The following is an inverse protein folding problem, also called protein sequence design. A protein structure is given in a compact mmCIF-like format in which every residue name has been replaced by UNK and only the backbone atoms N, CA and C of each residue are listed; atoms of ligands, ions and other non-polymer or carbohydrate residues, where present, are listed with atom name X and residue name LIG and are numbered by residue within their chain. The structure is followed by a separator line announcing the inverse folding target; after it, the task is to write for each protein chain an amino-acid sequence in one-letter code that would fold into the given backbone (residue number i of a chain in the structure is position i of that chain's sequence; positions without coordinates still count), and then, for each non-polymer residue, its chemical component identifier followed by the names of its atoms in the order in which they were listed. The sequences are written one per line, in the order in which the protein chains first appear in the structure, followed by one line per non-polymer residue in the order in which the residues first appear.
data_IF_042616473582
#
_entry.id   IF_042616473582
#
_cell.length_a   1.000
_cell.length_b   1.000
_cell.length_c   1.000
_cell.angle_alpha   90.00
_cell.angle_beta   90.00
_cell.angle_gamma   90.00
#
_symmetry.space_group_name_H-M   'P 1'
#
loop_
_entity.id
_entity.type
_entity.pdbx_description
1 polymer ?
#
# COMPACT_ATOMS: atom_id res chain seq x y z
N UNK A 1 27.98 14.78 41.36
CA UNK A 1 27.51 14.80 39.77
C UNK A 1 26.58 13.94 39.82
N UNK A 2 25.54 14.02 38.96
CA UNK A 2 24.42 13.73 39.44
C UNK A 2 23.99 12.46 38.48
N UNK A 3 24.13 11.38 39.19
CA UNK A 3 24.31 10.35 38.33
C UNK A 3 22.49 9.94 38.04
N UNK A 4 21.53 10.21 39.01
CA UNK A 4 20.26 10.21 39.01
C UNK A 4 19.65 11.08 37.40
N UNK A 5 19.84 12.25 37.60
CA UNK A 5 20.00 13.16 36.35
C UNK A 5 20.30 12.71 35.16
N UNK A 6 21.28 12.15 34.98
CA UNK A 6 21.87 11.46 33.25
C UNK A 6 21.37 10.27 33.36
N UNK A 7 20.68 9.36 34.23
CA UNK A 7 19.97 8.43 33.87
C UNK A 7 18.53 9.25 33.42
N UNK A 8 18.18 9.94 34.28
CA UNK A 8 16.17 10.60 33.90
C UNK A 8 16.67 11.07 31.84
N UNK A 9 17.63 12.00 32.01
CA UNK A 9 17.64 12.56 30.47
C UNK A 9 18.20 11.11 29.85
N UNK A 10 18.58 10.44 29.76
CA UNK A 10 18.92 9.13 28.92
C UNK A 10 17.65 8.65 28.73
N UNK A 11 17.00 8.54 29.96
CA UNK A 11 15.81 7.74 29.86
C UNK A 11 14.24 8.72 28.89
N UNK A 12 14.56 9.75 29.34
CA UNK A 12 13.82 9.94 28.39
C UNK A 12 14.06 10.64 26.86
N UNK A 13 15.03 10.77 26.19
CA UNK A 13 15.89 10.98 25.22
C UNK A 13 15.26 9.43 24.43
N UNK A 14 15.21 8.40 24.85
CA UNK A 14 15.20 7.07 24.13
C UNK A 14 13.42 7.08 24.04
N UNK A 15 12.97 7.21 25.33
CA UNK A 15 11.15 7.87 25.28
C UNK A 15 10.83 8.09 23.85
N UNK A 16 11.72 9.81 23.83
CA UNK A 16 11.24 10.43 22.37
C UNK A 16 11.53 10.00 21.13
N UNK A 17 12.57 9.06 21.19
CA UNK A 17 13.05 8.65 20.03
C UNK A 17 12.39 7.25 19.67
N UNK A 18 11.82 6.65 20.34
CA UNK A 18 10.53 5.87 19.53
C UNK A 18 9.53 5.98 19.64
N UNK A 19 8.90 7.47 20.26
CA UNK A 19 7.68 7.93 19.83
C UNK A 19 7.69 8.87 18.47
N UNK A 20 9.14 8.65 18.09
CA UNK A 20 9.11 9.21 16.38
C UNK A 20 9.29 7.84 15.19
N UNK A 21 9.27 6.78 16.37
CA UNK A 21 9.20 5.66 14.88
C UNK A 21 8.23 5.33 14.58
N UNK A 22 6.83 5.60 15.08
CA UNK A 22 4.84 5.29 15.07
C UNK A 22 4.55 5.84 13.89
N UNK A 23 5.43 7.06 13.90
CA UNK A 23 4.23 8.41 12.30
C UNK A 23 4.43 7.69 11.12
N UNK A 24 3.49 7.08 10.92
CA UNK A 24 3.09 6.43 9.61
C UNK A 24 2.68 7.46 8.52
N UNK A 25 3.45 7.60 7.77
CA UNK A 25 3.16 9.03 7.06
C UNK A 25 1.96 9.16 5.76
N UNK A 26 2.03 7.43 5.45
CA UNK A 26 1.41 7.35 4.12
C UNK A 26 -0.03 6.82 4.67
N UNK A 27 -1.00 8.27 3.88
CA UNK A 27 -2.32 8.00 4.30
C UNK A 27 -2.85 8.87 3.06
N UNK A 28 -4.13 8.50 2.98
CA UNK A 28 -5.38 8.99 1.31
C UNK A 28 -4.94 10.40 1.30
N UNK A 29 -4.83 11.15 2.93
CA UNK A 29 -5.04 12.80 2.88
C UNK A 29 -3.60 13.03 2.14
N UNK A 30 -2.68 12.72 2.48
CA UNK A 30 -1.45 12.79 2.02
C UNK A 30 -1.36 12.44 1.10
N UNK A 31 -1.58 11.58 0.09
CA UNK A 31 -1.38 10.82 -1.07
C UNK A 31 -2.34 11.95 -2.44
N UNK A 32 -3.40 12.33 -1.75
CA UNK A 32 -3.74 13.52 -2.11
C UNK A 32 -3.20 14.57 -2.87
N UNK A 33 -2.38 15.06 -2.42
CA UNK A 33 -1.41 15.97 -1.82
C UNK A 33 -0.29 15.46 -3.02
N UNK A 34 0.08 14.78 -3.24
CA UNK A 34 0.79 14.53 -4.62
C UNK A 34 0.28 14.54 -6.10
N UNK A 35 1.39 15.27 -6.90
CA UNK A 35 1.07 15.74 -8.25
C UNK A 35 1.70 15.59 -9.09
N UNK A 36 1.15 15.66 -10.57
CA UNK A 36 1.93 15.32 -11.57
C UNK A 36 2.79 16.25 -11.44
N UNK A 37 4.21 15.89 -11.78
CA UNK A 37 5.19 17.04 -12.02
C UNK A 37 6.09 17.06 -10.64
N UNK A 38 4.95 17.16 -10.15
CA UNK A 38 6.06 16.84 -8.15
C UNK A 38 7.58 16.25 -8.42
N UNK A 39 8.57 16.53 -7.38
CA UNK A 39 9.67 15.97 -7.80
C UNK A 39 9.44 14.75 -6.76
N UNK A 40 10.46 13.54 -7.23
CA UNK A 40 10.94 12.43 -6.12
C UNK A 40 11.33 12.78 -4.23
N UNK A 41 12.01 13.73 -4.29
CA UNK A 41 12.40 14.23 -3.11
C UNK A 41 10.95 14.53 -2.08
N UNK A 42 10.32 15.25 -2.68
CA UNK A 42 9.07 16.07 -2.42
C UNK A 42 8.18 14.87 -1.75
N UNK A 43 8.16 13.75 -2.50
CA UNK A 43 6.94 12.89 -2.28
C UNK A 43 7.57 12.13 -1.36
N UNK A 44 8.61 11.69 -1.18
CA UNK A 44 9.38 11.14 0.01
C UNK A 44 8.91 12.12 1.61
N UNK A 45 9.01 13.65 1.15
CA UNK A 45 8.83 14.00 2.17
C UNK A 45 7.03 13.88 2.58
N UNK A 46 6.48 14.25 2.21
CA UNK A 46 4.51 13.75 1.60
C UNK A 46 4.32 12.64 2.77
N UNK A 47 4.95 11.18 1.78
CA UNK A 47 4.32 10.25 2.09
C UNK A 47 5.19 9.35 2.94
N UNK A 48 6.52 9.68 3.49
CA UNK A 48 7.46 8.50 3.78
C UNK A 48 8.24 7.80 2.68
N UNK A 49 9.21 6.99 3.41
CA UNK A 49 9.76 5.90 2.57
C UNK A 49 8.47 4.94 1.96
N UNK A 50 8.79 4.50 0.38
CA UNK A 50 8.28 3.56 -0.02
C UNK A 50 8.22 1.82 0.63
N UNK A 51 7.28 1.42 0.46
CA UNK A 51 7.48 0.04 0.29
C UNK A 51 8.41 -0.85 -0.36
N UNK A 52 8.44 -0.65 -2.06
CA UNK A 52 8.97 -1.02 -2.97
C UNK A 52 9.58 0.13 -3.99
N UNK A 53 10.50 0.18 -4.17
CA UNK A 53 11.50 1.62 -5.19
C UNK A 53 12.12 0.56 -5.95
N UNK A 54 11.44 0.97 -7.51
CA UNK A 54 12.13 1.07 -8.83
C UNK A 54 12.68 2.31 -9.11
N UNK A 55 12.90 2.18 -10.15
CA UNK A 55 13.61 3.33 -11.03
C UNK A 55 12.71 4.34 -11.56
N UNK A 56 11.57 3.56 -11.89
CA UNK A 56 10.24 4.81 -12.52
C UNK A 56 8.96 4.25 -11.93
N UNK A 57 9.11 3.73 -10.82
CA UNK A 57 8.00 3.36 -10.23
C UNK A 57 7.89 2.59 -8.80
N UNK A 58 7.42 3.46 -7.32
CA UNK A 58 7.33 3.36 -6.10
C UNK A 58 6.16 2.85 -5.48
N UNK A 59 6.11 2.13 -4.64
CA UNK A 59 5.00 1.31 -4.18
C UNK A 59 4.73 1.71 -2.79
N UNK A 60 3.81 1.91 -1.86
CA UNK A 60 3.59 2.51 -0.91
C UNK A 60 2.02 1.35 -0.45
N UNK A 61 2.58 1.05 0.41
CA UNK A 61 1.23 0.24 1.24
C UNK A 61 1.27 0.32 3.10
N UNK A 62 0.11 0.15 2.90
CA UNK A 62 -0.48 -0.10 4.63
C UNK A 62 -1.43 -1.52 4.69
N UNK A 63 -0.88 -2.30 5.62
CA UNK A 63 -1.44 -3.54 5.70
C UNK A 63 -2.93 -3.62 6.39
N UNK A 64 -3.28 -2.48 7.08
CA UNK A 64 -4.40 -2.52 8.18
C UNK A 64 -4.91 -0.67 8.65
N UNK A 65 -6.12 -1.07 7.95
CA UNK A 65 -6.18 -1.22 7.34
C UNK A 65 -5.38 -0.88 5.69
N UNK A 66 -5.79 -2.18 5.01
CA UNK A 66 -5.42 -2.30 3.71
C UNK A 66 -5.75 -1.15 2.60
N UNK A 67 -4.16 -0.35 2.16
CA UNK A 67 -4.49 0.38 1.25
C UNK A 67 -2.99 0.32 0.70
N UNK A 68 -3.13 0.72 -0.95
CA UNK A 68 -2.06 0.78 -1.40
C UNK A 68 -1.88 1.68 -2.57
N UNK A 69 -0.68 2.43 -2.64
CA UNK A 69 -0.52 3.65 -3.66
C UNK A 69 0.86 3.43 -4.25
N UNK A 70 0.45 3.21 -5.87
CA UNK A 70 1.49 3.46 -6.96
C UNK A 70 1.57 4.70 -7.31
N UNK A 71 3.02 5.57 -7.33
CA UNK A 71 3.44 6.36 -8.20
C UNK A 71 4.80 6.15 -9.21
N UNK A 72 4.65 6.49 -10.36
CA UNK A 72 4.85 6.23 -11.51
C UNK A 72 6.37 8.28 -11.98
N UNK A 73 7.14 7.56 -11.94
CA UNK A 73 8.16 8.89 -12.34
C UNK A 73 8.96 8.51 -13.86
N UNK A 74 8.81 9.80 -14.39
CA UNK A 74 9.71 10.07 -15.70
C UNK A 74 10.78 11.44 -15.38
N UNK A 75 12.42 10.60 -15.40
CA UNK A 75 13.14 11.04 -14.34
C UNK A 75 13.23 11.34 -13.38
N UNK A 76 13.09 12.55 -12.74
CA UNK A 76 12.72 12.72 -11.23
C UNK A 76 11.46 13.04 -10.65
N UNK A 77 10.36 13.02 -11.60
CA UNK A 77 9.10 13.71 -11.18
C UNK A 77 8.04 13.21 -11.76
N UNK A 78 7.30 13.14 -10.99
CA UNK A 78 5.98 12.10 -10.66
C UNK A 78 5.28 11.91 -12.16
N UNK A 79 5.07 11.25 -12.91
CA UNK A 79 4.26 11.52 -13.96
C UNK A 79 2.99 10.49 -13.84
N UNK A 80 2.64 9.68 -13.39
CA UNK A 80 1.50 9.22 -12.65
C UNK A 80 1.58 8.80 -11.12
N UNK A 81 -0.03 8.47 -10.89
CA UNK A 81 -0.37 8.08 -9.60
C UNK A 81 -1.91 7.35 -9.59
N UNK A 82 -1.62 6.19 -8.89
CA UNK A 82 -2.95 5.28 -8.54
C UNK A 82 -2.87 5.01 -6.95
N UNK A 83 -4.58 4.82 -6.48
CA UNK A 83 -4.57 4.42 -5.29
C UNK A 83 -5.63 3.41 -5.16
N UNK A 84 -5.15 2.32 -4.23
CA UNK A 84 -6.60 1.30 -4.01
C UNK A 84 -6.36 1.13 -2.52
N UNK A 85 -7.95 0.40 -2.38
CA UNK A 85 -8.07 0.33 -1.04
C UNK A 85 -9.10 -0.66 -1.20
N UNK A 86 -9.34 -1.66 -0.18
CA UNK A 86 -10.47 -2.35 0.10
C UNK A 86 -11.83 -2.31 -0.46
N UNK A 87 -12.30 -1.42 -0.55
CA UNK A 87 -13.30 -0.76 -0.74
C UNK A 87 -13.56 -0.68 -2.92
N UNK A 88 -12.50 -0.09 -3.29
CA UNK A 88 -12.11 -0.31 -4.41
C UNK A 88 -12.71 -1.46 -5.37
N UNK A 89 -11.93 -2.47 -4.48
CA UNK A 89 -11.86 -3.52 -4.95
C UNK A 89 -13.11 -4.05 -4.83
N UNK A 90 -13.75 -3.76 -3.87
CA UNK A 90 -14.68 -4.83 -3.34
C UNK A 90 -16.34 -4.49 -4.22
N UNK A 91 -15.82 -3.22 -4.91
CA UNK A 91 -16.72 -2.59 -5.92
C UNK A 91 -16.43 -3.11 -7.57
N UNK A 92 -15.81 -3.70 -7.81
CA UNK A 92 -15.33 -4.29 -8.91
C UNK A 92 -16.18 -5.15 -9.62
N UNK A 93 -16.94 -5.53 -10.32
CA UNK A 93 -18.25 -5.88 -11.13
C UNK A 93 -17.83 -7.85 -11.01
N UNK A 94 -16.57 -7.80 -10.87
CA UNK A 94 -16.22 -9.29 -11.19
C UNK A 94 -16.32 -10.34 -9.53
N UNK A 95 -15.67 -9.43 -8.71
CA UNK A 95 -15.78 -9.29 -7.07
C UNK A 95 -17.05 -9.63 -6.35
N UNK A 96 -18.50 -8.29 -6.98
CA UNK A 96 -19.62 -8.11 -6.87
C UNK A 96 -20.19 -9.29 -7.21
N UNK A 97 -19.84 -10.16 -8.58
CA UNK A 97 -20.85 -11.44 -8.71
C UNK A 97 -20.04 -12.65 -7.98
N UNK A 98 -18.66 -12.68 -7.73
CA UNK A 98 -18.38 -13.84 -6.80
C UNK A 98 -19.01 -13.52 -5.67
N UNK A 99 -19.33 -12.98 -5.09
CA UNK A 99 -20.01 -12.45 -3.73
C UNK A 99 -21.60 -12.50 -3.40
N UNK A 100 -21.92 -12.46 -4.81
CA UNK A 100 -23.33 -12.63 -5.16
C UNK A 100 -23.65 -14.29 -5.55
N UNK A 101 -22.67 -15.10 -5.87
CA UNK A 101 -22.82 -15.79 -6.40
C UNK A 101 -22.92 -17.22 -5.45
N UNK A 102 -22.77 -17.26 -4.15
CA UNK A 102 -22.25 -17.85 -2.98
C UNK A 102 -23.79 -18.52 -2.48
N UNK A 103 -24.70 -18.79 -3.09
CA UNK A 103 -25.98 -19.35 -2.89
C UNK A 103 -26.90 -20.40 -3.63
N UNK A 104 -27.28 -21.66 -3.69
CA UNK A 104 -28.06 -22.70 -4.92
C UNK A 104 -26.41 -23.09 -5.69
N UNK A 105 -26.29 -24.41 -6.02
CA UNK A 105 -26.68 -25.52 -4.74
C UNK A 105 -25.37 -26.87 -5.59
N UNK A 106 -25.57 -27.90 -4.86
CA UNK A 106 -24.61 -29.10 -5.39
C UNK A 106 -24.78 -29.89 -6.34
N UNK A 107 -24.05 -30.36 -6.60
CA UNK A 107 -23.58 -31.58 -8.24
C UNK A 107 -23.64 -30.74 -9.62
N UNK A 108 -22.92 -30.88 -9.73
CA UNK A 108 -22.74 -30.86 -11.30
C UNK A 108 -21.56 -31.86 -11.61
N UNK A 109 -21.97 -32.75 -12.16
CA UNK A 109 -20.86 -33.77 -13.05
C UNK A 109 -20.32 -33.33 -14.24
N UNK A 110 -18.67 -33.06 -14.16
CA UNK A 110 -17.93 -33.09 -15.07
C UNK A 110 -17.73 -34.53 -16.08
N UNK A 111 -18.86 -33.96 -17.08
CA UNK A 111 -18.37 -34.56 -18.54
C UNK A 111 -16.97 -33.95 -19.15
N UNK A 112 -16.01 -34.73 -19.65
CA UNK A 112 -14.94 -34.52 -19.75
C UNK A 112 -14.75 -35.05 -20.86
N UNK A 113 -14.91 -33.83 -21.85
CA UNK A 113 -14.83 -34.10 -23.30
C UNK A 113 -13.19 -34.15 -23.74
N UNK A 114 -12.56 -35.38 -24.08
CA UNK A 114 -11.15 -35.66 -24.59
C UNK A 114 -11.45 -35.18 -26.14
N UNK A 115 -10.90 -34.55 -26.01
CA UNK A 115 -10.27 -34.53 -28.02
C UNK A 115 -9.27 -34.74 -28.20
N UNK A 116 -9.29 -36.11 -28.58
CA UNK A 116 -8.24 -36.50 -29.16
C UNK A 116 -7.81 -36.13 -30.64
N UNK A 117 -6.45 -35.54 -30.59
CA UNK A 117 -5.82 -35.25 -32.20
C UNK A 117 -5.08 -36.50 -32.26
N UNK A 118 -5.38 -36.61 -33.71
CA UNK A 118 -5.01 -37.52 -34.70
C UNK A 118 -3.78 -36.39 -35.48
N UNK A 119 -2.87 -37.25 -35.51
CA UNK A 119 -1.47 -37.55 -36.26
C UNK A 119 -1.14 -38.95 -36.58
#
# INVERSE_FOLDING_TARGET
MNRRITSLTLALTVVLAMLLAGCNKFTRVRYETVYVGQPDWEVTKTLGEPMVRFSDEWVYENEKPWYKAIIKFEGNKVSGKSWYDSKELEDHPDIKASKSGAAKDPSGTIERHTTTVVE
#
